data_IF_860045204805
#
_entry.id   IF_860045204805
#
_cell.length_a   1.000
_cell.length_b   1.000
_cell.length_c   1.000
_cell.angle_alpha   90.00
_cell.angle_beta   90.00
_cell.angle_gamma   90.00
#
_symmetry.space_group_name_H-M   'P 1'
#
loop_
_entity.id
_entity.type
_entity.pdbx_description
1 polymer ?
#
# COMPACT_ATOMS: atom_id res chain seq x y z
N UNK A 1 9.61 13.70 18.59
CA UNK A 1 8.27 14.35 18.68
C UNK A 1 7.58 14.03 20.45
N UNK A 2 6.95 12.53 20.32
CA UNK A 2 6.60 12.50 21.22
C UNK A 2 7.49 12.58 22.75
N UNK A 3 8.52 12.38 22.85
CA UNK A 3 9.50 12.68 23.57
C UNK A 3 9.83 13.88 23.71
N UNK A 4 9.84 14.96 22.90
CA UNK A 4 9.94 16.08 22.86
C UNK A 4 8.93 16.98 23.46
N UNK A 5 7.63 16.38 23.33
CA UNK A 5 6.30 16.92 23.97
C UNK A 5 5.71 18.40 23.17
N UNK A 6 5.97 17.90 20.97
CA UNK A 6 5.44 18.49 20.17
C UNK A 6 4.34 17.41 19.26
N UNK A 7 4.16 16.74 20.12
CA UNK A 7 3.04 16.10 19.38
C UNK A 7 1.38 17.38 19.20
N UNK A 8 1.14 17.16 17.97
CA UNK A 8 0.14 17.60 17.49
C UNK A 8 0.63 19.29 17.34
N UNK A 9 1.73 19.83 17.33
CA UNK A 9 2.62 21.19 17.36
C UNK A 9 2.93 20.51 15.64
N UNK A 10 3.38 19.69 15.60
CA UNK A 10 4.44 19.78 14.31
C UNK A 10 3.65 18.51 13.81
N UNK A 11 3.27 18.79 12.35
CA UNK A 11 2.93 17.61 11.56
C UNK A 11 4.23 16.53 11.27
N UNK A 12 3.79 15.78 11.63
CA UNK A 12 4.87 14.32 10.99
C UNK A 12 3.34 13.36 9.74
N UNK A 13 4.40 13.21 8.67
CA UNK A 13 3.83 12.57 7.50
C UNK A 13 4.75 11.50 6.72
N UNK A 14 4.32 10.43 6.45
CA UNK A 14 5.01 9.83 5.93
C UNK A 14 5.03 8.46 5.61
N UNK A 15 5.96 7.43 5.51
CA UNK A 15 5.25 6.09 4.94
C UNK A 15 6.12 5.24 6.00
N UNK A 16 5.19 4.39 6.56
CA UNK A 16 5.23 3.05 7.80
C UNK A 16 4.18 2.44 7.88
N UNK A 17 4.48 1.43 8.84
CA UNK A 17 3.57 0.17 8.35
C UNK A 17 2.72 0.54 9.45
N UNK A 18 1.54 0.25 9.51
CA UNK A 18 0.01 0.39 10.42
C UNK A 18 0.58 -0.03 11.92
N UNK A 19 1.07 -1.22 11.77
CA UNK A 19 1.35 -1.72 13.53
C UNK A 19 2.64 -0.81 14.35
N UNK A 20 3.69 0.02 13.55
CA UNK A 20 4.48 0.47 13.66
C UNK A 20 3.88 2.17 14.46
N UNK A 21 3.10 2.35 13.84
CA UNK A 21 2.03 4.05 14.03
C UNK A 21 1.37 3.84 14.90
N UNK A 22 0.40 2.90 14.61
CA UNK A 22 -0.86 2.75 16.31
C UNK A 22 -0.49 3.71 17.18
N UNK A 23 0.02 3.53 17.98
CA UNK A 23 0.13 4.26 19.25
C UNK A 23 0.38 5.24 18.64
N UNK A 24 1.22 5.73 17.55
CA UNK A 24 1.07 7.38 17.60
C UNK A 24 -0.10 8.16 16.61
N UNK A 25 -1.09 7.30 15.90
CA UNK A 25 -2.07 7.85 15.29
C UNK A 25 -3.14 7.81 16.21
N UNK A 26 -3.03 6.73 17.18
CA UNK A 26 -4.22 6.58 18.25
C UNK A 26 -4.47 7.76 19.50
N UNK A 27 -2.68 8.50 19.46
CA UNK A 27 -2.60 9.15 20.35
C UNK A 27 -2.58 10.57 19.59
N UNK A 28 -2.97 10.85 18.79
CA UNK A 28 -3.43 11.86 17.88
C UNK A 28 -2.17 12.68 17.39
N UNK A 29 -0.89 12.19 17.55
CA UNK A 29 0.46 12.62 17.70
C UNK A 29 1.17 12.78 16.10
N UNK A 30 -0.03 11.42 15.15
CA UNK A 30 0.39 11.69 13.66
C UNK A 30 -1.15 11.43 13.11
N UNK A 31 -1.38 12.27 12.33
CA UNK A 31 -2.49 12.12 11.68
C UNK A 31 -2.96 11.12 10.68
N UNK A 32 -2.32 10.92 9.63
CA UNK A 32 -2.08 9.70 8.61
C UNK A 32 -0.89 9.63 8.39
N UNK A 33 -1.32 8.36 8.38
CA UNK A 33 0.44 7.73 7.15
C UNK A 33 -0.05 6.68 5.85
N UNK A 34 0.70 6.84 4.97
CA UNK A 34 0.38 6.73 3.39
C UNK A 34 1.01 5.45 3.74
N UNK A 35 0.95 3.96 2.69
CA UNK A 35 1.34 3.16 2.49
C UNK A 35 0.58 2.34 1.33
N UNK A 36 1.36 1.24 0.95
CA UNK A 36 0.47 0.34 0.26
C UNK A 36 0.19 -0.67 1.17
N UNK A 37 -0.84 -1.44 0.62
CA UNK A 37 -1.16 -2.85 1.24
C UNK A 37 -0.45 -3.81 0.91
N UNK A 38 0.57 -4.60 1.78
CA UNK A 38 1.57 -5.28 1.51
C UNK A 38 1.14 -7.05 0.92
N UNK A 39 -0.91 -7.32 1.81
CA UNK A 39 -1.31 -8.22 1.32
C UNK A 39 -1.98 -8.12 -0.53
N UNK A 40 -2.25 -6.86 -0.68
CA UNK A 40 -3.31 -6.51 -2.11
C UNK A 40 -1.40 -6.93 -2.93
N UNK A 41 -0.05 -6.13 -3.23
CA UNK A 41 1.12 -6.51 -3.32
C UNK A 41 1.17 -7.93 -3.90
N UNK A 42 1.06 -9.00 -2.78
CA UNK A 42 1.86 -10.10 -2.50
C UNK A 42 0.69 -11.22 -3.62
N UNK A 43 -0.73 -10.56 -3.47
CA UNK A 43 -1.77 -11.22 -4.08
C UNK A 43 -1.43 -10.38 -5.77
N UNK A 44 -0.94 -9.33 -5.84
CA UNK A 44 -0.99 -9.06 -7.77
C UNK A 44 0.13 -9.86 -7.85
N UNK A 45 1.44 -9.53 -7.30
CA UNK A 45 2.39 -10.33 -7.67
C UNK A 45 1.94 -12.19 -8.09
N UNK A 46 1.53 -12.36 -7.24
CA UNK A 46 0.63 -14.20 -7.83
C UNK A 46 0.46 -14.45 -9.00
N UNK A 47 -0.74 -13.17 -9.03
CA UNK A 47 -1.73 -13.70 -10.74
C UNK A 47 -0.53 -13.21 -11.74
N UNK A 48 0.44 -11.82 -12.00
CA UNK A 48 1.43 -11.51 -12.74
C UNK A 48 2.49 -13.41 -12.90
N UNK A 49 2.79 -13.70 -11.72
CA UNK A 49 3.65 -14.80 -11.96
C UNK A 49 2.95 -15.84 -13.11
N UNK A 50 1.67 -16.08 -11.78
CA UNK A 50 0.45 -16.74 -12.81
C UNK A 50 0.64 -16.90 -14.37
N UNK A 51 0.12 -15.30 -14.97
CA UNK A 51 -0.80 -15.20 -16.26
C UNK A 51 1.01 -14.74 -17.31
N UNK A 52 2.02 -15.00 -16.49
CA UNK A 52 2.99 -15.34 -17.14
C UNK A 52 3.92 -16.81 -17.40
N UNK A 53 3.39 -17.09 -16.59
CA UNK A 53 3.41 -19.19 -16.85
C UNK A 53 2.43 -19.52 -17.54
N UNK A 54 1.69 -18.86 -17.91
CA UNK A 54 0.14 -19.84 -18.27
C UNK A 54 0.37 -19.26 -19.84
N UNK A 55 1.30 -17.92 -20.27
CA UNK A 55 1.67 -17.41 -21.51
C UNK A 55 0.24 -16.68 -21.81
N UNK A 56 -0.44 -16.09 -20.66
CA UNK A 56 -1.74 -14.56 -21.17
C UNK A 56 -0.98 -13.39 -21.04
N UNK A 57 0.00 -13.85 -20.33
CA UNK A 57 0.87 -12.34 -20.37
C UNK A 57 2.15 -12.14 -21.07
N UNK A 58 1.83 -11.22 -22.21
CA UNK A 58 2.66 -11.47 -23.03
C UNK A 58 3.57 -10.01 -23.17
N UNK A 59 5.10 -10.18 -23.84
CA UNK A 59 5.35 -8.88 -24.12
C UNK A 59 4.65 -7.96 -24.74
N UNK A 60 4.63 -6.75 -24.38
CA UNK A 60 4.15 -5.45 -25.17
C UNK A 60 2.76 -5.48 -24.43
N UNK A 61 2.05 -6.27 -23.74
CA UNK A 61 0.91 -6.04 -22.97
C UNK A 61 0.58 -5.14 -21.99
N UNK A 62 -0.69 -4.08 -22.06
CA UNK A 62 -0.80 -2.85 -21.31
C UNK A 62 -1.41 -3.11 -19.78
N UNK A 63 -1.66 -4.60 -19.95
CA UNK A 63 -2.41 -4.62 -18.30
C UNK A 63 -2.34 -6.02 -18.31
N UNK A 64 -2.90 -6.89 -16.79
CA UNK A 64 -2.71 -7.81 -16.24
C UNK A 64 -4.27 -7.70 -15.61
N UNK A 65 -5.16 -8.75 -16.15
CA UNK A 65 -5.84 -9.44 -14.63
C UNK A 65 -5.66 -10.04 -13.49
N UNK A 66 -5.72 -9.23 -12.33
CA UNK A 66 -5.80 -9.64 -10.76
C UNK A 66 -6.50 -10.02 -10.16
N UNK A 67 -7.48 -10.76 -10.72
CA UNK A 67 -9.00 -11.24 -9.81
C UNK A 67 -9.58 -10.18 -9.07
N UNK A 68 -9.69 -9.61 -7.59
CA UNK A 68 -10.24 -8.67 -6.90
C UNK A 68 -9.83 -7.28 -7.35
N UNK A 69 -8.57 -7.01 -7.72
CA UNK A 69 -7.69 -5.97 -8.27
C UNK A 69 -8.04 -5.53 -9.03
N UNK A 70 -9.06 -6.33 -10.06
CA UNK A 70 -9.84 -5.75 -11.57
C UNK A 70 -7.97 -5.93 -12.40
N UNK A 71 -8.47 -4.98 -13.33
CA UNK A 71 -7.14 -4.75 -14.79
C UNK A 71 -5.89 -3.51 -13.92
N UNK A 72 -4.85 -4.19 -13.54
CA UNK A 72 -3.15 -3.49 -13.25
C UNK A 72 -3.23 -3.22 -14.30
N UNK A 73 -2.67 -1.90 -14.45
CA UNK A 73 -1.75 -1.05 -15.52
C UNK A 73 -0.08 -1.56 -15.57
N UNK A 74 0.39 -1.99 -16.79
CA UNK A 74 1.59 -2.05 -16.74
C UNK A 74 2.11 -0.48 -17.20
N UNK A 75 3.61 -0.18 -16.77
CA UNK A 75 3.78 1.24 -16.72
C UNK A 75 5.73 0.69 -17.39
N UNK A 76 6.22 2.12 -17.70
CA UNK A 76 7.70 1.23 -18.60
C UNK A 76 7.87 0.21 -18.82
N UNK A 77 6.67 -0.57 -19.86
CA UNK A 77 6.87 -1.60 -20.54
C UNK A 77 7.44 -3.03 -19.45
N UNK A 78 7.35 -2.89 -18.18
CA UNK A 78 7.65 -4.00 -17.60
C UNK A 78 7.28 -3.88 -16.34
N UNK A 79 6.30 -2.87 -15.50
CA UNK A 79 6.34 -2.63 -13.97
C UNK A 79 5.14 -2.47 -14.38
N UNK A 80 4.28 -3.00 -12.77
CA UNK A 80 2.80 -3.01 -12.50
C UNK A 80 2.67 -2.04 -11.55
N UNK A 81 1.53 -1.62 -11.60
CA UNK A 81 1.42 -0.60 -10.67
C UNK A 81 -0.08 -1.10 -9.91
N UNK A 82 0.19 -1.10 -8.50
CA UNK A 82 -1.00 -1.88 -7.80
C UNK A 82 -1.96 -0.62 -7.74
N UNK A 83 -2.01 0.14 -7.57
CA UNK A 83 -2.79 1.80 -7.93
C UNK A 83 -2.42 2.88 -6.86
N UNK A 84 -3.38 3.69 -6.23
CA UNK A 84 -3.23 4.92 -5.27
C UNK A 84 -2.86 3.77 -4.27
N UNK A 85 -1.60 4.90 -3.63
CA UNK A 85 -1.03 4.50 -2.13
C UNK A 85 -2.52 4.80 -1.03
N UNK A 86 -2.44 3.80 0.07
CA UNK A 86 -3.44 3.75 0.63
C UNK A 86 -3.20 4.86 2.18
N UNK A 87 -4.04 4.93 2.76
CA UNK A 87 -3.95 6.20 3.44
C UNK A 87 -4.69 5.66 5.10
N UNK A 88 -4.15 5.61 5.87
CA UNK A 88 -4.19 5.00 7.20
C UNK A 88 -4.48 5.51 7.86
N UNK A 89 -5.56 5.79 9.02
CA UNK A 89 -6.35 6.72 9.79
C UNK A 89 -6.66 6.44 10.80
N UNK A 90 -6.62 6.77 12.32
CA UNK A 90 -7.64 6.68 13.24
C UNK A 90 -8.83 6.00 13.01
N UNK A 91 -9.52 6.04 11.83
CA UNK A 91 -10.44 5.20 11.31
C UNK A 91 -10.41 3.97 11.15
N UNK A 92 -9.62 3.33 9.98
CA UNK A 92 -8.93 1.89 9.86
C UNK A 92 -7.75 1.70 10.29
N UNK A 93 -7.34 2.01 11.01
CA UNK A 93 -5.52 1.42 10.97
C UNK A 93 -5.33 0.79 12.27
N UNK A 94 -6.76 0.28 12.61
CA UNK A 94 -6.75 -0.90 13.43
C UNK A 94 -7.03 -1.92 12.71
N UNK A 95 -7.63 -2.39 11.48
CA UNK A 95 -8.38 -2.91 10.65
C UNK A 95 -6.99 -3.85 9.91
N UNK A 96 -5.76 -3.31 10.38
CA UNK A 96 -4.55 -3.83 9.24
C UNK A 96 -3.48 -4.36 10.56
N UNK A 97 -2.95 -5.96 10.41
CA UNK A 97 -1.96 -6.07 11.25
C UNK A 97 -0.61 -6.30 10.62
N UNK A 98 0.17 -5.68 9.64
CA UNK A 98 1.78 -5.30 9.01
C UNK A 98 2.16 -4.25 9.36
#
# INVERSE_FOLDING_TARGET
MTQAGKCGTVAVVGLATPNAMKPYVENDCVKSVVLWNPVDLGYAAAYVLRATADGTLKPGDTSVKAGRLGDLQMVNGSEILLGAPFVFTKKNIGDFNF
#
